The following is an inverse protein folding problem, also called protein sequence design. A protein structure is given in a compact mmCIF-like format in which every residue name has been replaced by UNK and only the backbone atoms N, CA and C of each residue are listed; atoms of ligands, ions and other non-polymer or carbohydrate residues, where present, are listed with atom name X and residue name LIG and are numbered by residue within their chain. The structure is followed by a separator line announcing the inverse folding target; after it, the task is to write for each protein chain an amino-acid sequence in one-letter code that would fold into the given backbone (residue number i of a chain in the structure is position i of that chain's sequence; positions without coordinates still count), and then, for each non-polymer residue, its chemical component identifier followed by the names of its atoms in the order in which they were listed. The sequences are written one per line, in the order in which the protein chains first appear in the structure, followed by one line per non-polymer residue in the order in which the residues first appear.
data_IF_016345284177
#
_entry.id   IF_016345284177
#
_cell.length_a   1.000
_cell.length_b   1.000
_cell.length_c   1.000
_cell.angle_alpha   90.00
_cell.angle_beta   90.00
_cell.angle_gamma   90.00
#
_symmetry.space_group_name_H-M   'P 1'
#
loop_
_entity.id
_entity.type
_entity.pdbx_description
1 polymer ?
#
# COMPACT_ATOMS: atom_id res chain seq x y z
N UNK A 1 1.83 32.76 -6.90
CA UNK A 1 2.59 32.13 -5.85
C UNK A 1 2.03 30.29 -6.14
N UNK A 2 2.81 29.75 -7.36
CA UNK A 2 2.50 28.74 -8.06
C UNK A 2 3.10 27.47 -7.19
N UNK A 3 1.66 26.91 -6.42
CA UNK A 3 1.67 25.74 -5.37
C UNK A 3 2.50 24.85 -6.45
N UNK A 4 3.56 24.25 -5.97
CA UNK A 4 3.93 22.94 -6.61
C UNK A 4 2.98 21.89 -5.86
N UNK A 5 2.19 21.33 -6.75
CA UNK A 5 1.74 19.92 -6.30
C UNK A 5 2.57 18.70 -6.87
N UNK A 6 2.82 18.14 -5.58
CA UNK A 6 3.68 17.02 -5.79
C UNK A 6 3.05 16.48 -7.13
N UNK A 7 3.41 15.99 -8.40
CA UNK A 7 3.90 14.82 -8.97
C UNK A 7 3.44 13.48 -7.80
N UNK A 8 2.59 12.98 -8.11
CA UNK A 8 1.37 11.84 -7.96
C UNK A 8 2.31 10.55 -8.30
N UNK A 9 2.56 9.74 -7.52
CA UNK A 9 3.65 8.60 -7.69
C UNK A 9 2.93 7.99 -8.57
N UNK A 10 3.96 7.19 -9.43
CA UNK A 10 3.31 5.99 -10.65
C UNK A 10 2.23 5.12 -10.16
N UNK A 11 1.00 4.71 -10.72
CA UNK A 11 -0.33 4.09 -10.00
C UNK A 11 0.44 3.02 -9.14
N UNK A 12 -0.14 2.57 -7.63
CA UNK A 12 -0.07 1.62 -6.91
C UNK A 12 -0.48 0.99 -7.25
N UNK A 13 -0.65 0.05 -8.07
CA UNK A 13 -1.37 -1.04 -8.10
C UNK A 13 -1.30 -2.67 -8.42
N UNK A 14 -1.96 -3.71 -7.85
CA UNK A 14 -1.10 -5.15 -7.47
C UNK A 14 -2.60 -5.77 -8.19
N UNK A 15 -2.18 -7.39 -8.40
CA UNK A 15 -3.61 -8.09 -8.61
C UNK A 15 -3.01 -9.40 -7.61
N UNK A 16 -4.04 -10.01 -7.08
CA UNK A 16 -4.24 -10.89 -6.17
C UNK A 16 -5.69 -11.62 -6.52
N UNK A 17 -5.11 -12.78 -6.29
CA UNK A 17 -6.65 -13.55 -6.43
C UNK A 17 -7.65 -13.48 -7.85
N UNK A 18 -6.62 -12.78 -8.76
CA UNK A 18 -7.42 -12.04 -10.51
C UNK A 18 -8.05 -10.63 -10.18
N UNK A 19 -8.46 -10.67 -8.94
CA UNK A 19 -8.89 -9.14 -8.50
C UNK A 19 -7.85 -7.89 -8.53
N UNK A 20 -8.09 -6.92 -9.27
CA UNK A 20 -6.95 -5.59 -9.82
C UNK A 20 -7.07 -4.75 -8.64
N UNK A 21 -6.58 -4.80 -7.65
CA UNK A 21 -6.17 -3.81 -6.44
C UNK A 21 -5.57 -2.62 -6.56
N UNK A 22 -5.76 -1.51 -6.18
CA UNK A 22 -4.97 -0.35 -5.66
C UNK A 22 -4.96 0.63 -4.62
N UNK A 23 -4.00 1.01 -4.45
CA UNK A 23 -3.65 2.17 -3.22
C UNK A 23 -4.10 3.18 -3.69
N UNK A 24 -5.01 4.06 -3.39
CA UNK A 24 -5.72 5.93 -3.55
C UNK A 24 -4.61 6.32 -2.70
N UNK A 25 -3.67 6.94 -3.14
CA UNK A 25 -2.62 7.66 -2.27
C UNK A 25 -2.95 8.72 -1.76
N UNK A 26 -4.38 9.30 -2.01
CA UNK A 26 -4.42 10.93 -1.37
C UNK A 26 -5.46 10.65 -0.18
N UNK A 27 -6.30 9.36 -0.27
CA UNK A 27 -7.17 9.38 0.69
C UNK A 27 -6.54 7.90 1.58
N UNK A 28 -5.40 7.59 1.50
CA UNK A 28 -4.96 6.12 1.99
C UNK A 28 -5.38 5.42 2.14
N UNK A 29 -6.48 4.87 0.52
CA UNK A 29 -7.61 3.75 0.74
C UNK A 29 -7.36 2.88 0.07
N UNK A 30 -7.26 1.25 0.43
CA UNK A 30 -7.35 0.41 -0.59
C UNK A 30 -8.50 0.49 -1.14
N UNK A 31 -8.61 0.18 -2.71
CA UNK A 31 -9.12 0.17 -3.70
C UNK A 31 -9.87 -1.21 -4.36
N UNK A 32 -10.50 -1.82 -4.39
CA UNK A 32 -10.46 -2.76 -5.85
C UNK A 32 -11.47 -2.87 -6.84
N UNK A 33 -10.93 -2.73 -8.52
CA UNK A 33 -12.01 -2.44 -9.33
C UNK A 33 -12.75 -3.87 -9.37
N UNK A 34 -14.19 -3.39 -9.49
CA UNK A 34 -15.26 -4.26 -10.40
C UNK A 34 -15.64 -3.87 -11.80
N UNK A 35 -14.99 -5.29 -12.47
CA UNK A 35 -15.31 -4.83 -13.94
C UNK A 35 -16.72 -5.20 -14.16
N UNK A 36 -17.63 -5.45 -13.93
CA UNK A 36 -18.66 -5.72 -13.93
C UNK A 36 -19.37 -4.06 -14.17
N UNK A 37 -19.21 -3.05 -13.18
CA UNK A 37 -19.71 -2.13 -13.22
C UNK A 37 -18.76 -0.64 -13.68
N UNK A 38 -17.16 -1.44 -13.54
CA UNK A 38 -16.27 -0.17 -14.39
C UNK A 38 -16.02 0.55 -13.24
N UNK A 39 -16.57 0.36 -11.70
CA UNK A 39 -15.96 1.56 -10.81
C UNK A 39 -15.01 1.03 -9.45
N UNK A 40 -14.19 1.77 -8.94
CA UNK A 40 -13.45 1.14 -7.79
C UNK A 40 -14.39 1.54 -6.43
N UNK A 41 -14.51 0.17 -5.94
CA UNK A 41 -15.03 0.26 -4.69
C UNK A 41 -13.67 0.54 -3.70
N UNK A 42 -14.29 0.92 -2.66
CA UNK A 42 -13.34 1.30 -1.29
C UNK A 42 -13.85 0.06 0.05
N UNK A 43 -12.16 -0.31 0.06
CA UNK A 43 -12.02 -1.61 1.31
C UNK A 43 -10.95 -1.18 2.23
N UNK A 44 -11.14 0.51 2.61
CA UNK A 44 -10.75 0.75 4.00
C UNK A 44 -9.59 1.62 3.39
N UNK A 45 -9.12 2.05 4.58
CA UNK A 45 -7.53 2.57 5.14
C UNK A 45 -6.63 1.60 5.41
N UNK A 46 -5.49 1.96 4.37
CA UNK A 46 -4.04 0.93 4.76
C UNK A 46 -3.53 1.76 6.00
N UNK A 47 -2.54 0.53 6.83
CA UNK A 47 -2.15 1.22 7.99
C UNK A 47 -0.37 1.47 7.48
N UNK A 48 0.01 2.52 6.55
CA UNK A 48 0.59 3.14 6.09
C UNK A 48 0.35 4.69 5.89
N UNK A 49 1.01 5.30 5.48
CA UNK A 49 1.13 7.09 5.47
C UNK A 49 1.43 7.21 4.02
N UNK A 50 0.93 6.52 3.07
CA UNK A 50 0.74 6.82 1.70
C UNK A 50 -0.03 8.42 1.32
N UNK A 51 -0.57 8.98 1.87
CA UNK A 51 -1.22 10.19 1.99
C UNK A 51 -0.07 11.29 1.83
N UNK A 52 0.76 11.17 2.92
CA UNK A 52 1.98 12.36 3.10
C UNK A 52 2.58 12.92 2.07
N UNK A 53 3.31 11.47 1.09
CA UNK A 53 3.94 11.94 0.40
C UNK A 53 3.23 11.76 -1.48
N UNK A 54 2.14 11.64 -1.61
CA UNK A 54 1.19 11.52 -3.01
C UNK A 54 1.63 9.84 -3.21
N UNK A 55 2.08 8.97 -2.40
CA UNK A 55 2.97 7.41 -2.77
C UNK A 55 4.14 7.19 -2.83
N UNK A 56 4.43 8.65 -2.90
CA UNK A 56 6.19 8.54 -2.85
C UNK A 56 6.78 7.85 -1.49
N UNK A 57 7.76 6.69 -1.68
CA UNK A 57 8.00 5.83 -0.62
C UNK A 57 7.38 4.69 -0.15
N UNK A 58 6.06 4.87 -0.59
CA UNK A 58 5.30 3.34 -0.34
C UNK A 58 5.50 2.33 -1.50
N UNK A 59 6.12 1.24 -1.30
CA UNK A 59 5.33 0.28 -2.04
C UNK A 59 4.35 -0.65 -2.01
N UNK A 60 3.36 -1.00 -2.77
CA UNK A 60 2.44 -1.82 -2.78
C UNK A 60 2.85 -2.83 -3.79
N UNK A 61 2.42 -4.08 -3.80
CA UNK A 61 2.99 -5.43 -4.41
C UNK A 61 1.87 -6.43 -3.95
N UNK A 62 1.99 -7.46 -5.03
CA UNK A 62 1.13 -9.11 -4.66
C UNK A 62 2.42 -9.74 -3.83
N UNK A 63 2.11 -10.63 -2.65
CA UNK A 63 2.67 -11.80 -2.66
C UNK A 63 1.79 -12.91 -2.51
N UNK A 64 1.74 -14.04 -3.30
CA UNK A 64 1.12 -14.95 -3.63
C UNK A 64 -0.30 -14.62 -3.77
N UNK A 65 -1.22 -15.03 -2.20
CA UNK A 65 -2.45 -14.62 -2.08
C UNK A 65 -2.55 -13.57 -1.22
N UNK A 66 -1.58 -12.43 -1.31
CA UNK A 66 -1.45 -11.49 -0.26
C UNK A 66 -0.83 -10.73 -0.90
N UNK A 67 -1.48 -9.21 -0.84
CA UNK A 67 -1.18 -8.16 -0.67
C UNK A 67 -0.05 -7.47 0.72
N UNK A 68 1.18 -6.70 -0.07
CA UNK A 68 2.08 -6.22 0.61
C UNK A 68 1.86 -4.78 0.84
N UNK A 69 2.30 -4.09 1.80
CA UNK A 69 2.54 -2.81 2.02
C UNK A 69 3.60 -2.32 2.57
N UNK A 70 4.36 -1.62 1.86
CA UNK A 70 5.34 -0.85 2.65
C UNK A 70 5.81 0.80 3.07
N UNK A 71 6.02 1.19 3.82
CA UNK A 71 5.53 2.54 4.11
C UNK A 71 6.41 3.06 5.38
N UNK A 72 5.71 4.18 5.64
CA UNK A 72 5.90 5.00 6.99
C UNK A 72 5.18 5.16 7.59
N UNK A 73 5.07 4.68 8.91
CA UNK A 73 3.96 4.78 9.84
C UNK A 73 3.02 5.77 10.04
N UNK A 74 1.78 5.63 10.65
CA UNK A 74 0.92 7.01 11.11
C UNK A 74 1.53 7.52 12.24
N UNK A 75 2.75 7.01 12.91
CA UNK A 75 3.24 7.33 14.30
C UNK A 75 4.01 8.96 14.30
N UNK A 76 4.00 9.19 15.91
CA UNK A 76 5.38 9.69 15.64
C UNK A 76 6.74 10.08 15.68
N UNK A 77 7.12 8.78 15.47
CA UNK A 77 8.48 8.19 15.53
C UNK A 77 8.85 7.67 13.77
N UNK A 78 7.79 8.09 12.79
CA UNK A 78 8.03 7.80 11.46
C UNK A 78 8.83 6.79 11.12
N UNK A 79 8.68 5.91 11.23
CA UNK A 79 9.34 4.32 11.53
C UNK A 79 8.75 3.38 10.04
N UNK A 80 9.31 2.93 9.29
CA UNK A 80 9.11 2.33 8.02
C UNK A 80 8.47 0.99 8.71
N UNK A 81 7.61 0.32 8.07
CA UNK A 81 6.72 -0.45 8.23
C UNK A 81 6.27 -1.73 7.26
N UNK A 82 6.24 -2.84 7.44
CA UNK A 82 5.76 -3.78 6.22
C UNK A 82 4.35 -4.81 6.88
N UNK A 83 3.26 -4.37 6.48
CA UNK A 83 2.26 -4.99 6.39
C UNK A 83 1.57 -5.77 5.12
N UNK A 84 1.12 -6.88 6.17
CA UNK A 84 0.74 -8.06 4.56
C UNK A 84 -0.87 -7.98 4.91
N UNK A 85 -1.60 -8.17 4.34
CA UNK A 85 -3.17 -8.60 4.05
C UNK A 85 -4.00 -9.93 2.82
N UNK A 86 -4.63 -10.65 3.44
CA UNK A 86 -5.19 -11.24 2.73
C UNK A 86 -6.46 -10.44 1.87
N UNK A 87 -6.73 -9.92 0.87
CA UNK A 87 -7.36 -9.07 0.45
C UNK A 87 -8.80 -9.90 0.52
N UNK A 88 -10.48 -9.29 0.95
CA UNK A 88 -11.63 -9.66 0.05
C UNK A 88 -12.11 -8.82 -0.67
N UNK A 89 -12.26 -8.40 -1.68
CA UNK A 89 -13.10 -7.71 -2.64
C UNK A 89 -14.83 -7.76 -1.72
N UNK A 90 -14.88 -8.64 -1.26
CA UNK A 90 -16.59 -8.67 -0.47
C UNK A 90 -16.48 -7.53 1.02
N UNK A 91 -15.44 -7.58 1.57
CA UNK A 91 -15.24 -6.92 2.94
C UNK A 91 -14.96 -5.51 3.02
N UNK A 92 -15.32 -4.53 3.76
CA UNK A 92 -15.50 -3.11 3.61
C UNK A 92 -14.20 -2.37 4.14
N UNK A 93 -13.43 -3.50 5.10
CA UNK A 93 -12.64 -3.20 6.01
C UNK A 93 -11.01 -4.41 6.05
N UNK A 94 -10.20 -4.33 5.20
CA UNK A 94 -8.93 -5.98 5.66
C UNK A 94 -8.37 -5.50 7.00
N UNK A 95 -8.49 -6.91 7.09
CA UNK A 95 -7.72 -7.45 8.21
C UNK A 95 -5.62 -7.48 7.81
N UNK A 96 -4.84 -6.16 8.09
CA UNK A 96 -3.81 -5.90 8.14
C UNK A 96 -2.88 -6.60 9.55
N UNK A 97 -1.78 -7.61 8.96
CA UNK A 97 -0.67 -8.51 9.50
C UNK A 97 0.25 -7.60 9.52
N UNK A 98 0.95 -6.90 10.50
CA UNK A 98 2.14 -6.15 11.02
C UNK A 98 3.50 -7.39 10.71
N UNK A 99 4.39 -7.47 9.20
CA UNK A 99 5.27 -7.85 9.61
C UNK A 99 6.20 -7.55 10.41
N UNK A 100 6.83 -7.87 11.79
CA UNK A 100 7.51 -7.86 12.40
C UNK A 100 8.83 -7.91 12.65
N UNK A 101 9.54 -9.16 11.88
CA UNK A 101 10.15 -10.14 11.97
C UNK A 101 11.40 -9.27 10.56
N UNK A 102 11.36 -8.37 9.99
CA UNK A 102 11.59 -7.87 8.48
C UNK A 102 12.97 -7.70 8.77
N UNK A 103 13.74 -6.59 9.29
CA UNK A 103 14.54 -6.43 9.97
C UNK A 103 15.11 -6.30 11.20
N UNK A 104 15.89 -6.88 11.51
CA UNK A 104 16.46 -7.04 13.21
C UNK A 104 17.66 -5.57 13.06
N UNK A 105 17.59 -4.47 13.61
CA UNK A 105 18.51 -3.64 14.02
C UNK A 105 18.59 -2.57 12.69
N UNK A 106 17.57 -2.48 11.65
CA UNK A 106 18.28 -2.03 10.29
C UNK A 106 16.91 -1.25 10.04
N UNK A 107 16.56 0.47 10.38
CA UNK A 107 16.19 1.29 9.57
C UNK A 107 15.77 1.25 8.57
N UNK A 108 14.70 1.03 7.60
CA UNK A 108 14.31 1.32 6.13
C UNK A 108 14.73 2.68 5.98
N UNK A 109 15.24 3.12 5.04
CA UNK A 109 15.65 4.33 4.39
C UNK A 109 14.01 4.90 4.06
N UNK A 110 13.51 5.97 4.27
CA UNK A 110 12.59 6.59 4.36
C UNK A 110 11.67 6.53 2.84
N UNK A 111 12.53 6.04 1.65
CA UNK A 111 12.62 5.74 0.23
C UNK A 111 12.69 4.50 0.13
N UNK A 112 11.70 3.95 -0.98
CA UNK A 112 11.69 2.97 -1.34
C UNK A 112 12.09 2.78 -2.57
N UNK A 113 13.48 2.73 -3.41
CA UNK A 113 14.08 2.72 -4.26
C UNK A 113 13.69 1.49 -5.42
N UNK A 114 14.23 0.25 -4.98
CA UNK A 114 12.96 -0.78 -5.54
C UNK A 114 12.31 -1.79 -4.98
N UNK A 115 11.54 -2.21 -5.20
CA UNK A 115 10.58 -3.53 -4.58
C UNK A 115 10.24 -4.28 -5.39
N UNK A 116 11.00 -5.56 -5.19
CA UNK A 116 10.76 -6.78 -5.73
C UNK A 116 10.22 -7.80 -4.38
N UNK A 117 9.39 -8.18 -4.63
CA UNK A 117 8.62 -9.48 -3.93
C UNK A 117 9.03 -11.01 -4.81
N UNK A 118 9.53 -12.35 -4.13
CA UNK A 118 9.67 -13.21 -5.11
C UNK A 118 8.51 -14.46 -3.63
N UNK A 119 7.62 -14.96 -4.54
CA UNK A 119 7.35 -16.03 -3.58
C UNK A 119 8.10 -17.09 -3.55
N UNK A 120 8.58 -18.08 -2.90
CA UNK A 120 9.60 -19.09 -2.37
C UNK A 120 8.82 -20.24 -2.81
#
# INVERSE_FOLDING_TARGET
MTFIIPSQSPPLIAVVDDNLYMLETSLNELRVYDINTNIWKKLGVVPVSANTTFGWGTAFKSMGDRLLVVGTSHSWHRKAIVYSCRPSPDVEEQHWEELKYWCTGAELPPFIHNCCVMFA
#
